data_IF_678845704558
#
_entry.id   IF_678845704558
#
_cell.length_a   1.000
_cell.length_b   1.000
_cell.length_c   1.000
_cell.angle_alpha   90.00
_cell.angle_beta   90.00
_cell.angle_gamma   90.00
#
_symmetry.space_group_name_H-M   'P 1'
#
loop_
_entity.id
_entity.type
_entity.pdbx_description
1 polymer ?
#
# COMPACT_ATOMS: atom_id res chain seq x y z
N UNK A 1 19.29 -6.56 -3.97
CA UNK A 1 18.70 -5.54 -3.59
C UNK A 1 17.01 -5.86 -3.83
N UNK A 2 17.28 -6.47 -5.33
CA UNK A 2 15.65 -6.63 -5.81
C UNK A 2 14.94 -7.84 -4.78
N UNK A 3 15.86 -9.07 -4.16
CA UNK A 3 15.36 -10.15 -3.62
C UNK A 3 14.59 -9.47 -2.27
N UNK A 4 15.25 -8.64 -1.47
CA UNK A 4 14.97 -8.26 0.08
C UNK A 4 13.68 -7.25 -0.75
N UNK A 5 13.91 -6.14 -1.85
CA UNK A 5 12.59 -5.53 -1.94
C UNK A 5 11.67 -6.46 -2.42
N UNK A 6 11.59 -6.93 -3.14
CA UNK A 6 10.51 -7.95 -3.77
C UNK A 6 10.10 -8.78 -2.30
N UNK A 7 11.01 -9.58 -1.70
CA UNK A 7 10.41 -10.12 0.15
C UNK A 7 9.45 -8.59 0.26
N UNK A 8 10.29 -7.64 0.59
CA UNK A 8 9.52 -6.78 1.22
C UNK A 8 7.76 -6.55 0.73
N UNK A 9 7.47 -6.40 -0.61
CA UNK A 9 6.50 -5.84 -1.59
C UNK A 9 5.49 -6.75 -1.33
N UNK A 10 6.21 -8.11 -1.39
CA UNK A 10 5.11 -9.37 -0.86
C UNK A 10 4.76 -9.59 0.21
N UNK A 11 5.46 -9.23 1.17
CA UNK A 11 5.03 -8.96 2.69
C UNK A 11 4.10 -7.68 3.08
N UNK A 12 4.56 -6.77 2.31
CA UNK A 12 3.41 -5.54 2.54
C UNK A 12 1.97 -6.04 1.78
N UNK A 13 2.14 -6.10 1.12
CA UNK A 13 0.54 -6.81 0.25
C UNK A 13 -0.16 -7.49 0.81
N UNK A 14 0.64 -8.35 1.50
CA UNK A 14 -0.26 -9.57 2.34
C UNK A 14 -0.67 -8.85 3.39
N UNK A 15 -0.05 -8.20 4.32
CA UNK A 15 -0.16 -7.35 5.64
C UNK A 15 -1.25 -6.72 5.11
N UNK A 16 -0.97 -5.65 4.15
CA UNK A 16 -2.36 -4.65 3.90
C UNK A 16 -3.27 -5.57 3.11
N UNK A 17 -3.51 -6.01 2.52
CA UNK A 17 -4.64 -7.53 2.44
C UNK A 17 -5.14 -7.80 3.38
N UNK A 18 -4.82 -8.29 4.46
CA UNK A 18 -4.97 -8.64 6.05
C UNK A 18 -5.55 -7.72 6.63
N UNK A 19 -5.20 -5.96 6.55
CA UNK A 19 -5.45 -5.11 7.07
C UNK A 19 -7.05 -4.89 6.55
N UNK A 20 -6.93 -4.72 5.11
CA UNK A 20 -7.90 -4.16 4.44
C UNK A 20 -9.34 -5.51 4.92
N UNK A 21 -9.12 -6.41 5.13
CA UNK A 21 -10.43 -7.51 5.24
C UNK A 21 -10.89 -7.26 6.58
N UNK A 22 -9.90 -7.35 7.60
CA UNK A 22 -10.11 -6.67 8.72
C UNK A 22 -11.19 -5.51 9.16
N UNK A 23 -10.17 -4.49 8.27
CA UNK A 23 -11.25 -3.34 7.87
C UNK A 23 -12.57 -3.62 7.14
N UNK A 24 -12.77 -3.87 6.47
CA UNK A 24 -14.18 -4.77 5.56
C UNK A 24 -15.38 -5.20 7.03
N UNK A 25 -14.60 -6.31 7.61
CA UNK A 25 -15.58 -6.90 8.36
C UNK A 25 -16.01 -5.78 9.86
N UNK A 26 -15.14 -4.85 10.19
CA UNK A 26 -15.38 -4.09 11.23
C UNK A 26 -16.51 -3.13 10.46
N UNK A 27 -15.97 -2.60 9.28
CA UNK A 27 -16.78 -1.82 8.24
C UNK A 27 -18.76 -2.65 8.03
N UNK A 28 -18.47 -3.49 8.04
CA UNK A 28 -19.72 -3.99 7.61
C UNK A 28 -20.52 -4.35 9.61
N UNK A 29 -19.99 -4.97 9.86
CA UNK A 29 -20.73 -5.15 11.68
C UNK A 29 -21.28 -3.40 12.40
N UNK A 30 -20.37 -2.52 11.56
CA UNK A 30 -20.61 -1.34 12.44
C UNK A 30 -21.57 -0.60 11.63
N UNK A 31 -21.78 -1.06 9.99
CA UNK A 31 -22.66 0.00 9.62
C UNK A 31 -23.78 -1.27 8.28
N UNK A 32 -23.61 -2.59 8.65
CA UNK A 32 -25.07 -2.96 7.98
C UNK A 32 -25.01 -3.35 6.52
N UNK A 33 -23.56 -2.53 5.84
CA UNK A 33 -23.86 -2.42 4.52
C UNK A 33 -22.54 -3.91 4.36
N UNK A 34 -23.26 -4.36 2.97
CA UNK A 34 -22.39 -5.05 2.24
C UNK A 34 -21.68 -5.22 1.05
N UNK A 35 -20.47 -4.89 0.68
CA UNK A 35 -19.67 -4.72 -0.64
C UNK A 35 -19.07 -5.72 -1.33
N UNK A 36 -19.49 -6.90 -0.85
CA UNK A 36 -18.74 -8.32 -1.58
C UNK A 36 -18.91 -8.14 -2.76
N UNK A 37 -20.57 -7.99 -3.16
CA UNK A 37 -20.26 -8.45 -4.80
C UNK A 37 -19.91 -7.03 -5.65
N UNK A 38 -19.10 -6.32 -5.46
CA UNK A 38 -18.03 -5.27 -5.87
C UNK A 38 -16.66 -4.97 -5.77
N UNK A 39 -16.55 -5.27 -4.36
CA UNK A 39 -14.95 -5.23 -3.62
C UNK A 39 -15.12 -6.78 -3.03
N UNK A 40 -15.09 -7.89 -3.79
CA UNK A 40 -15.16 -9.46 -3.46
C UNK A 40 -13.48 -9.66 -2.24
N UNK A 41 -13.63 -10.21 -1.40
CA UNK A 41 -12.57 -10.71 -0.57
C UNK A 41 -11.15 -10.94 -1.14
N UNK A 42 -11.10 -11.59 -2.49
CA UNK A 42 -10.39 -11.94 -3.68
C UNK A 42 -9.91 -10.56 -4.31
N UNK A 43 -10.12 -10.17 -4.73
CA UNK A 43 -10.25 -8.76 -5.37
C UNK A 43 -9.30 -8.23 -4.23
N UNK A 44 -10.06 -7.32 -3.32
CA UNK A 44 -8.91 -7.39 -2.39
C UNK A 44 -7.62 -7.73 -1.61
N UNK A 45 -7.24 -8.75 -1.52
CA UNK A 45 -5.76 -9.67 -1.18
C UNK A 45 -5.45 -9.42 -2.50
N UNK A 46 -5.87 -9.88 -3.67
CA UNK A 46 -5.24 -9.61 -4.82
C UNK A 46 -4.54 -8.16 -5.24
N UNK A 47 -5.82 -7.51 -4.68
CA UNK A 47 -5.23 -6.10 -5.34
C UNK A 47 -4.10 -5.13 -4.12
N UNK A 48 -4.19 -5.56 -2.58
CA UNK A 48 -3.02 -5.21 -1.88
C UNK A 48 -1.85 -5.99 -2.26
N UNK A 49 -1.77 -7.37 -2.56
CA UNK A 49 -0.39 -8.36 -3.06
C UNK A 49 0.19 -7.03 -4.18
N UNK A 50 -0.73 -7.48 -5.28
CA UNK A 50 -0.37 -6.45 -6.59
C UNK A 50 0.32 -5.28 -6.16
N UNK A 51 -0.37 -4.09 -5.71
CA UNK A 51 -0.04 -3.36 -5.25
C UNK A 51 1.35 -3.51 -4.17
N UNK A 52 1.80 -4.37 -3.52
CA UNK A 52 3.02 -4.56 -2.55
C UNK A 52 4.38 -5.31 -4.33
N UNK A 53 3.73 -6.05 -4.98
CA UNK A 53 4.91 -6.18 -5.98
C UNK A 53 4.79 -5.17 -6.76
N UNK A 54 4.24 -4.50 -7.37
CA UNK A 54 4.40 -3.24 -8.22
C UNK A 54 5.35 -2.37 -7.48
N UNK A 55 5.14 -1.97 -5.76
CA UNK A 55 5.95 -1.32 -5.43
C UNK A 55 7.28 -1.37 -4.93
N UNK A 56 7.27 -3.22 -4.79
CA UNK A 56 8.96 -3.57 -4.95
C UNK A 56 9.69 -3.09 -6.41
N UNK A 57 9.01 -3.30 -7.20
CA UNK A 57 9.44 -3.72 -8.66
C UNK A 57 9.68 -2.01 -8.87
N UNK A 58 9.09 -1.24 -8.72
CA UNK A 58 9.06 0.25 -8.66
C UNK A 58 10.63 1.10 -7.64
N UNK A 59 10.61 0.18 -6.52
CA UNK A 59 11.44 0.90 -6.01
C UNK A 59 13.08 0.01 -6.28
N UNK A 60 12.99 -1.32 -6.38
CA UNK A 60 14.15 -1.70 -7.30
C UNK A 60 14.80 -0.72 -8.51
N UNK A 61 13.67 -0.48 -9.49
CA UNK A 61 13.97 0.43 -10.57
C UNK A 61 15.06 1.38 -10.25
N UNK A 62 13.65 2.47 -9.69
CA UNK A 62 14.20 3.46 -9.08
C UNK A 62 15.67 3.41 -8.30
N UNK A 63 15.88 2.92 -7.22
CA UNK A 63 17.21 2.41 -6.59
C UNK A 63 18.13 2.28 -7.30
N UNK A 64 17.75 1.67 -8.51
CA UNK A 64 18.71 1.08 -9.60
C UNK A 64 19.51 2.13 -10.21
N UNK A 65 18.39 3.03 -10.98
CA UNK A 65 18.57 4.17 -12.00
C UNK A 65 19.25 5.31 -11.47
N UNK A 66 18.66 5.68 -10.28
CA UNK A 66 18.90 6.96 -9.65
C UNK A 66 19.44 6.78 -8.44
N UNK A 67 20.20 5.94 -8.12
CA UNK A 67 21.30 5.32 -6.52
C UNK A 67 21.00 6.33 -5.72
N UNK A 68 21.38 7.08 -5.49
CA UNK A 68 21.38 8.02 -4.02
C UNK A 68 20.09 8.67 -3.78
N UNK A 69 19.27 9.07 -4.96
CA UNK A 69 17.85 9.45 -5.38
C UNK A 69 16.42 8.79 -5.32
N UNK A 70 16.94 7.28 -5.26
CA UNK A 70 16.45 6.10 -5.81
C UNK A 70 15.54 6.11 -5.01
N UNK A 71 15.38 6.38 -3.57
CA UNK A 71 14.28 6.04 -2.68
C UNK A 71 13.46 6.95 -2.01
N UNK A 72 13.84 8.45 -2.29
CA UNK A 72 12.98 9.36 -1.68
C UNK A 72 12.27 9.84 -3.26
N UNK A 73 12.51 9.63 -4.65
CA UNK A 73 11.72 9.93 -5.48
C UNK A 73 11.08 8.27 -5.41
N UNK A 74 10.95 7.38 -5.03
CA UNK A 74 10.47 5.94 -4.77
C UNK A 74 9.02 6.59 -3.87
N UNK A 75 9.79 6.96 -2.41
CA UNK A 75 8.69 7.42 -1.65
C UNK A 75 7.46 8.45 -2.28
N UNK A 76 8.36 9.51 -2.65
CA UNK A 76 7.62 10.33 -3.36
C UNK A 76 6.43 10.03 -4.60
N UNK A 77 6.61 9.50 -5.42
CA UNK A 77 6.20 8.36 -6.51
C UNK A 77 4.74 7.77 -5.70
N UNK A 78 5.46 6.78 -4.87
CA UNK A 78 4.55 6.00 -4.16
C UNK A 78 3.32 6.34 -3.26
N UNK A 79 3.46 7.48 -2.62
CA UNK A 79 2.66 8.78 -2.17
C UNK A 79 1.60 8.98 -3.09
N UNK A 80 1.80 9.57 -4.31
CA UNK A 80 1.19 10.28 -4.78
C UNK A 80 0.03 9.27 -5.27
N UNK A 81 1.02 7.58 -6.02
CA UNK A 81 0.37 7.10 -6.78
C UNK A 81 -0.92 6.43 -5.54
N UNK A 82 -0.32 6.35 -4.09
CA UNK A 82 -1.31 6.17 -3.19
C UNK A 82 -3.19 7.08 -3.10
N UNK A 83 -2.67 7.93 -3.31
CA UNK A 83 -3.38 9.34 -2.96
C UNK A 83 -4.48 9.21 -4.72
N UNK A 84 -3.61 9.45 -5.82
CA UNK A 84 -4.39 8.74 -6.54
C UNK A 84 -4.90 7.69 -7.23
N UNK A 85 -4.56 6.74 -6.53
CA UNK A 85 -5.14 5.42 -6.56
C UNK A 85 -6.95 5.47 -5.73
N UNK A 86 -7.01 6.28 -4.94
CA UNK A 86 -8.35 6.52 -4.00
C UNK A 86 -9.21 7.39 -4.84
N UNK A 87 -8.98 7.99 -6.14
CA UNK A 87 -10.05 8.87 -7.25
C UNK A 87 -10.78 7.97 -7.95
N UNK A 88 -10.20 6.55 -8.32
CA UNK A 88 -11.06 5.48 -8.54
C UNK A 88 -12.45 5.04 -7.62
N UNK A 89 -12.64 4.37 -6.29
CA UNK A 89 -13.42 4.59 -5.41
C UNK A 89 -14.38 5.67 -5.70
N UNK A 90 -13.88 6.72 -5.41
CA UNK A 90 -14.54 7.97 -5.08
C UNK A 90 -15.12 8.54 -6.72
N UNK A 91 -14.67 7.81 -7.71
CA UNK A 91 -15.47 8.05 -9.13
C UNK A 91 -16.40 7.09 -9.23
N UNK A 92 -16.31 5.90 -8.98
CA UNK A 92 -17.30 4.88 -8.79
C UNK A 92 -18.81 5.22 -8.70
N UNK A 93 -19.73 4.92 -9.76
CA UNK A 93 -20.64 4.67 -9.13
C UNK A 93 -21.24 3.57 -9.37
N UNK A 94 -21.87 2.81 -8.03
CA UNK A 94 -22.23 1.61 -8.07
C UNK A 94 -23.88 1.74 -8.62
N UNK A 95 -24.15 0.04 -8.61
CA UNK A 95 -25.41 -0.11 -9.21
C UNK A 95 -26.79 0.36 -7.99
N UNK A 96 -27.75 0.74 -8.80
CA UNK A 96 -28.89 1.27 -7.53
C UNK A 96 -29.52 0.32 -6.78
N UNK A 97 -28.95 -1.74 -7.11
CA UNK A 97 -29.36 -2.67 -6.44
C UNK A 97 -28.07 -2.74 -4.92
N UNK A 98 -27.12 -1.73 -5.01
CA UNK A 98 -26.55 -2.00 -3.69
C UNK A 98 -27.04 -0.75 -3.18
N UNK A 99 -26.97 -1.75 -1.48
CA UNK A 99 -28.22 -0.55 -0.47
C UNK A 99 -26.59 0.27 0.15
N UNK A 100 -27.26 1.45 0.10
CA UNK A 100 -26.47 2.92 0.23
C UNK A 100 -24.93 3.03 -0.13
N UNK A 101 -25.04 3.47 -1.33
CA UNK A 101 -23.88 2.96 -2.30
C UNK A 101 -22.77 4.40 -1.52
N UNK A 102 -23.50 5.50 -1.46
CA UNK A 102 -22.27 6.43 -0.52
C UNK A 102 -21.48 6.16 0.50
N UNK A 103 -21.71 4.77 1.14
CA UNK A 103 -20.61 4.58 1.91
C UNK A 103 -19.55 3.87 1.18
N UNK A 104 -19.68 3.08 -0.15
CA UNK A 104 -18.47 2.76 -0.52
C UNK A 104 -17.33 3.39 -0.71
N UNK A 105 -17.04 5.15 -0.61
CA UNK A 105 -15.84 5.11 -0.66
C UNK A 105 -15.10 5.59 0.66
N UNK A 106 -15.76 5.42 1.80
CA UNK A 106 -15.45 4.78 3.22
C UNK A 106 -14.89 3.24 3.34
N UNK A 107 -15.43 2.91 2.90
CA UNK A 107 -14.95 1.27 2.84
C UNK A 107 -13.89 0.97 2.19
N UNK A 108 -13.50 1.80 0.75
CA UNK A 108 -12.87 1.35 0.04
C UNK A 108 -11.15 2.25 -0.10
N UNK A 109 -11.41 3.48 0.62
CA UNK A 109 -10.32 4.48 0.54
C UNK A 109 -9.24 4.21 1.32
N UNK A 110 -10.00 3.58 2.98
CA UNK A 110 -8.84 3.74 3.89
C UNK A 110 -7.88 2.40 3.15
N UNK A 111 -8.14 1.32 2.82
CA UNK A 111 -7.57 0.41 2.16
C UNK A 111 -6.78 0.56 0.97
N UNK A 112 -6.45 1.68 0.26
CA UNK A 112 -5.66 1.96 -0.76
C UNK A 112 -4.45 2.10 -0.02
N UNK A 113 -4.46 2.81 1.19
CA UNK A 113 -3.29 3.36 1.65
C UNK A 113 -2.47 2.31 2.46
N UNK A 114 -2.89 1.06 2.95
CA UNK A 114 -2.50 0.01 3.62
C UNK A 114 -0.92 -0.57 2.91
N UNK A 115 -1.06 -0.79 1.47
CA UNK A 115 -0.11 -1.33 1.04
C UNK A 115 1.56 -0.18 1.13
N UNK A 116 1.21 1.40 0.89
CA UNK A 116 1.95 2.01 1.21
C UNK A 116 2.45 2.18 2.71
N UNK A 117 1.36 2.49 3.76
CA UNK A 117 1.63 2.20 5.23
C UNK A 117 3.01 1.07 5.51
N UNK A 118 1.88 -0.33 5.25
CA UNK A 118 2.64 -1.50 5.40
C UNK A 118 4.04 -1.62 4.98
N UNK A 119 4.35 -1.17 3.67
CA UNK A 119 5.53 -0.79 3.11
C UNK A 119 6.68 0.18 3.58
N UNK A 120 6.31 1.33 4.19
CA UNK A 120 7.23 2.00 5.02
C UNK A 120 7.65 1.87 6.08
N UNK A 121 6.43 0.82 7.09
CA UNK A 121 6.74 0.43 8.60
C UNK A 121 7.56 -0.90 8.10
N UNK A 122 7.26 -1.35 7.10
CA UNK A 122 7.93 -2.92 7.24
C UNK A 122 9.68 -2.50 6.38
N UNK A 123 9.80 -1.45 5.77
CA UNK A 123 11.07 -1.70 4.81
C UNK A 123 12.53 -0.90 5.60
N UNK A 124 12.82 -0.74 6.86
CA UNK A 124 13.38 -1.38 7.99
C UNK A 124 14.04 -2.59 8.38
N UNK A 125 13.16 -3.03 8.52
CA UNK A 125 13.26 -4.74 8.36
C UNK A 125 14.06 -5.50 7.38
N UNK A 126 13.68 -4.83 6.25
CA UNK A 126 13.97 -5.56 5.16
C UNK A 126 15.30 -5.10 4.35
N UNK A 127 15.15 -3.79 4.20
CA UNK A 127 16.36 -2.46 3.71
C UNK A 127 16.76 -1.66 4.93
N UNK A 128 18.06 -2.00 5.38
CA UNK A 128 18.51 -1.05 5.94
C UNK A 128 19.00 -0.06 5.60
N UNK A 129 18.73 1.13 6.01
CA UNK A 129 19.09 2.31 6.25
C UNK A 129 20.89 2.39 6.15
N UNK A 130 21.23 3.00 5.49
CA UNK A 130 22.88 3.06 5.87
C UNK A 130 22.78 4.45 6.73
N UNK A 131 22.75 4.30 8.15
CA UNK A 131 23.07 5.23 8.89
C UNK A 131 24.77 6.10 8.35
N UNK A 132 24.57 7.00 7.20
CA UNK A 132 25.97 7.77 7.43
C UNK A 132 26.35 8.06 8.07
N UNK A 133 27.64 7.38 8.80
CA UNK A 133 28.01 8.18 10.12
C UNK A 133 28.74 9.46 9.69
N UNK A 134 27.97 10.26 10.11
CA UNK A 134 28.04 12.27 10.38
C UNK A 134 28.43 12.28 11.37
N UNK A 135 28.05 11.24 12.58
CA UNK A 135 28.66 11.78 13.80
C UNK A 135 29.73 10.98 14.36
N UNK A 136 30.40 10.25 13.82
CA UNK A 136 31.67 10.06 14.25
C UNK A 136 32.66 10.85 14.25
N UNK A 137 32.88 11.52 15.65
CA UNK A 137 33.88 12.38 15.70
C UNK A 137 35.32 12.10 15.01
N UNK A 138 35.89 12.41 13.67
CA UNK A 138 37.17 12.47 13.29
C UNK A 138 38.29 12.75 13.81
N UNK A 139 38.42 12.02 14.92
CA UNK A 139 39.82 12.04 15.78
C UNK A 139 39.59 11.30 17.29
N UNK A 140 40.07 10.58 17.24
CA UNK A 140 39.94 9.45 18.35
C UNK A 140 40.75 8.13 17.84
#
# INVERSE_FOLDING_TARGET
MFKRSFLLGLVSGLLAGVASLIYAKVYYNSLGVDFSAVAATTSILAASVLGGVLAAIGYWLLTKFLKAKGEIVFNFLFTILTFVSILAPLATRLPLTVEMPELFPGYTVPMHFFPALAWFTLKPLFIQQTIKDYDRPTGA
#
